data_IF_797007256101
#
_entry.id   IF_797007256101
#
_cell.length_a   1.000
_cell.length_b   1.000
_cell.length_c   1.000
_cell.angle_alpha   90.00
_cell.angle_beta   90.00
_cell.angle_gamma   90.00
#
_symmetry.space_group_name_H-M   'P 1'
#
loop_
_entity.id
_entity.type
_entity.pdbx_description
1 polymer ?
#
# COMPACT_ATOMS: atom_id res chain seq x y z
N UNK A 1 4.06 -10.91 1.34
CA UNK A 1 3.37 -11.39 0.44
C UNK A 1 1.89 -10.19 0.64
N UNK A 2 1.74 -9.53 1.13
CA UNK A 2 1.14 -8.52 1.50
C UNK A 2 0.66 -7.31 0.17
N UNK A 3 2.32 -6.78 -0.26
CA UNK A 3 2.40 -6.36 -1.69
C UNK A 3 2.65 -6.97 -2.90
N UNK A 4 2.63 -7.49 -3.10
CA UNK A 4 2.24 -8.17 -4.49
C UNK A 4 0.22 -8.18 -4.46
N UNK A 5 -0.16 -8.49 -3.42
CA UNK A 5 -1.40 -8.47 -4.01
C UNK A 5 -2.27 -7.30 -4.18
N UNK A 6 -1.55 -6.16 -3.86
CA UNK A 6 -2.28 -4.40 -3.16
C UNK A 6 -1.82 -4.42 -4.94
N UNK A 7 -1.37 -4.68 -5.81
CA UNK A 7 -1.13 -4.31 -6.95
C UNK A 7 -1.87 -4.75 -8.27
N UNK A 8 -1.92 -5.96 -7.93
CA UNK A 8 -3.47 -7.02 -8.49
C UNK A 8 -4.39 -6.22 -8.53
N UNK A 9 -4.79 -6.22 -6.93
CA UNK A 9 -6.19 -5.35 -6.53
C UNK A 9 -6.19 -3.73 -7.44
N UNK A 10 -5.26 -3.12 -7.31
CA UNK A 10 -5.47 -1.52 -8.08
C UNK A 10 -5.42 -1.95 -9.84
N UNK A 11 -4.83 -3.41 -10.55
CA UNK A 11 -5.24 -3.49 -11.56
C UNK A 11 -6.63 -3.89 -12.01
N UNK A 12 -7.12 -4.56 -11.12
CA UNK A 12 -8.68 -5.38 -11.08
C UNK A 12 -9.12 -4.23 -11.03
N UNK A 13 -9.37 -3.17 -9.51
CA UNK A 13 -10.02 -1.44 -9.72
C UNK A 13 -10.31 -0.74 -10.85
N UNK A 14 -8.97 -1.00 -11.46
CA UNK A 14 -8.70 -0.08 -12.87
C UNK A 14 -9.61 -0.74 -14.18
N UNK A 15 -9.45 -2.45 -14.54
CA UNK A 15 -10.08 -2.72 -15.05
C UNK A 15 -11.85 -2.62 -14.99
N UNK A 16 -11.98 -2.74 -13.65
CA UNK A 16 -13.46 -2.45 -13.37
C UNK A 16 -14.02 -1.38 -13.70
N UNK A 17 -13.53 0.02 -13.34
CA UNK A 17 -14.01 0.75 -13.29
C UNK A 17 -13.95 1.34 -15.28
N UNK A 18 -12.69 0.65 -16.04
CA UNK A 18 -13.13 0.60 -17.77
C UNK A 18 -14.31 0.19 -18.11
N UNK A 19 -15.35 -0.85 -17.61
CA UNK A 19 -16.13 -1.89 -18.01
C UNK A 19 -17.11 -0.85 -17.37
N UNK A 20 -17.25 -0.67 -16.04
CA UNK A 20 -18.36 0.09 -15.89
C UNK A 20 -18.69 2.05 -16.61
N UNK A 21 -17.41 2.21 -16.83
CA UNK A 21 -17.68 3.34 -17.54
C UNK A 21 -18.95 3.26 -18.51
N UNK A 22 -18.43 2.23 -19.83
CA UNK A 22 -19.66 2.36 -20.64
C UNK A 22 -21.32 1.78 -20.36
N UNK A 23 -20.99 1.37 -19.21
CA UNK A 23 -22.08 0.83 -18.57
C UNK A 23 -23.20 1.88 -18.20
N UNK A 24 -22.47 2.43 -17.06
CA UNK A 24 -22.74 4.22 -16.75
C UNK A 24 -23.20 4.75 -17.51
N UNK A 25 -22.83 5.11 -18.92
CA UNK A 25 -23.09 6.21 -19.97
C UNK A 25 -24.47 5.44 -20.55
N UNK A 26 -24.35 4.21 -20.69
CA UNK A 26 -25.83 3.32 -21.61
C UNK A 26 -26.77 3.48 -20.32
N UNK A 27 -26.60 3.52 -18.65
CA UNK A 27 -27.81 3.69 -18.20
C UNK A 27 -27.97 5.17 -18.15
N UNK A 28 -27.07 6.03 -17.77
CA UNK A 28 -27.87 7.76 -17.93
C UNK A 28 -28.17 7.61 -19.12
N UNK A 29 -28.38 7.35 -20.32
CA UNK A 29 -29.03 8.05 -21.62
C UNK A 29 -30.50 7.48 -21.34
N UNK A 30 -30.68 5.81 -21.04
CA UNK A 30 -31.85 5.12 -21.38
C UNK A 30 -32.57 6.15 -19.82
N UNK A 31 -32.13 5.92 -18.53
CA UNK A 31 -32.71 6.85 -17.60
C UNK A 31 -33.35 8.24 -18.16
N UNK A 32 -32.53 8.91 -18.37
CA UNK A 32 -33.18 10.23 -18.99
C UNK A 32 -34.03 10.21 -19.69
N UNK A 33 -33.69 9.16 -21.03
CA UNK A 33 -34.70 9.13 -21.92
C UNK A 33 -36.37 8.14 -21.69
N UNK A 34 -36.75 7.14 -20.06
CA UNK A 34 -37.84 6.53 -20.06
C UNK A 34 -38.80 6.94 -19.39
N UNK A 35 -38.23 8.64 -19.39
CA UNK A 35 -40.05 9.51 -19.11
C UNK A 35 -40.71 9.89 -20.06
N UNK A 36 -41.67 9.38 -19.85
CA UNK A 36 -43.02 9.98 -21.07
C UNK A 36 -42.97 11.25 -21.13
N UNK A 37 -43.08 11.55 -22.20
CA UNK A 37 -43.88 12.73 -22.89
C UNK A 37 -43.72 14.10 -22.78
N UNK A 38 -43.23 14.24 -21.38
CA UNK A 38 -43.77 14.72 -20.68
C UNK A 38 -42.65 16.12 -19.45
N UNK A 39 -42.11 14.97 -18.95
CA UNK A 39 -40.90 15.46 -17.99
C UNK A 39 -39.58 14.86 -18.40
N UNK A 40 -38.78 15.47 -18.93
CA UNK A 40 -37.34 14.98 -19.21
C UNK A 40 -36.47 15.86 -17.65
N UNK A 41 -35.96 14.78 -16.90
CA UNK A 41 -34.95 14.70 -16.31
C UNK A 41 -34.00 15.31 -16.70
N UNK A 42 -33.30 16.54 -15.98
CA UNK A 42 -31.85 16.73 -16.40
C UNK A 42 -30.76 15.62 -16.06
N UNK A 43 -30.70 14.99 -14.88
CA UNK A 43 -30.04 14.51 -14.05
C UNK A 43 -30.39 13.25 -13.53
N UNK A 44 -29.86 11.96 -13.42
CA UNK A 44 -30.57 11.09 -12.91
C UNK A 44 -29.07 10.47 -11.82
N UNK A 45 -29.29 10.10 -10.92
CA UNK A 45 -28.62 9.12 -10.25
C UNK A 45 -27.35 8.79 -10.68
N UNK A 46 -27.36 8.00 -11.99
CA UNK A 46 -26.68 7.38 -12.33
C UNK A 46 -25.07 8.25 -12.91
N UNK A 47 -25.40 9.79 -13.44
CA UNK A 47 -25.36 10.80 -13.68
C UNK A 47 -23.73 11.09 -12.70
N UNK A 48 -24.26 10.75 -11.45
CA UNK A 48 -22.82 10.83 -10.20
C UNK A 48 -22.01 9.88 -10.33
N UNK A 49 -22.43 8.84 -10.81
CA UNK A 49 -21.63 7.42 -10.91
C UNK A 49 -20.19 7.90 -11.13
N UNK A 50 -19.81 8.85 -12.14
CA UNK A 50 -18.73 9.03 -12.48
C UNK A 50 -17.86 9.69 -11.49
N UNK A 51 -18.41 10.46 -10.50
CA UNK A 51 -17.71 10.54 -9.20
C UNK A 51 -16.65 10.03 -8.16
N UNK A 52 -17.29 8.65 -8.38
CA UNK A 52 -16.56 7.28 -7.62
C UNK A 52 -15.80 6.68 -8.19
N UNK A 53 -15.95 6.93 -10.05
CA UNK A 53 -15.27 6.03 -10.43
C UNK A 53 -13.93 6.82 -10.81
N UNK A 54 -13.75 8.17 -11.01
CA UNK A 54 -12.51 9.04 -11.24
C UNK A 54 -12.08 8.83 -9.86
N UNK A 55 -12.60 9.05 -8.75
CA UNK A 55 -11.63 8.90 -7.63
C UNK A 55 -10.66 7.64 -7.48
N UNK A 56 -11.99 6.43 -7.92
CA UNK A 56 -10.59 4.94 -8.32
C UNK A 56 -9.78 5.21 -8.81
N UNK A 57 -10.21 5.42 -10.33
CA UNK A 57 -8.95 6.05 -10.99
C UNK A 57 -7.75 6.35 -10.81
N UNK A 58 -8.21 7.82 -9.85
CA UNK A 58 -6.97 8.61 -9.18
C UNK A 58 -6.25 7.80 -8.19
N UNK A 59 -6.96 7.52 -7.20
CA UNK A 59 -6.73 6.57 -6.22
C UNK A 59 -6.01 5.44 -6.72
N UNK A 60 -5.99 4.55 -7.63
CA UNK A 60 -5.40 3.54 -8.44
C UNK A 60 -4.16 3.75 -8.91
N UNK A 61 -4.30 5.16 -9.89
CA UNK A 61 -2.96 5.57 -10.55
C UNK A 61 -1.93 6.08 -9.92
N UNK A 62 -2.34 7.22 -8.88
CA UNK A 62 -1.10 7.50 -8.00
C UNK A 62 -0.81 6.52 -7.18
N UNK A 63 -1.47 5.64 -6.95
CA UNK A 63 -0.85 4.44 -5.88
C UNK A 63 -0.10 3.41 -6.98
N UNK A 64 -0.69 3.25 -7.91
CA UNK A 64 0.53 2.31 -9.03
C UNK A 64 2.16 3.25 -9.22
N UNK A 65 1.86 4.50 -9.41
CA UNK A 65 2.50 4.90 -9.95
C UNK A 65 3.79 5.33 -8.55
N UNK A 66 3.14 5.30 -7.49
CA UNK A 66 4.22 5.69 -6.44
C UNK A 66 4.98 4.02 -5.87
N UNK A 67 4.30 2.77 -6.23
CA UNK A 67 4.66 1.88 -5.66
C UNK A 67 5.65 1.31 -6.93
N UNK A 68 5.51 1.94 -8.58
CA UNK A 68 6.47 2.10 -9.18
C UNK A 68 7.65 2.86 -8.86
N UNK A 69 7.68 4.29 -8.27
CA UNK A 69 8.68 4.71 -8.32
C UNK A 69 9.44 4.38 -7.01
N UNK A 70 9.23 4.22 -6.14
CA UNK A 70 9.90 3.68 -5.09
C UNK A 70 9.94 2.39 -4.81
N UNK A 71 9.34 1.07 -5.37
CA UNK A 71 9.16 -0.09 -4.68
C UNK A 71 8.97 -0.52 -3.65
N UNK A 72 7.94 0.51 -2.90
CA UNK A 72 7.70 0.29 -1.34
C UNK A 72 5.88 0.51 -1.35
N UNK A 73 5.38 -0.12 -0.50
CA UNK A 73 3.85 -0.48 -0.24
C UNK A 73 3.32 1.41 -0.11
N UNK A 74 2.76 2.06 -0.44
CA UNK A 74 1.78 3.08 0.12
C UNK A 74 1.47 3.66 1.32
N UNK A 75 2.27 4.87 1.91
CA UNK A 75 2.00 5.10 3.67
C UNK A 75 0.13 5.11 3.56
N UNK A 76 0.09 5.55 4.80
CA UNK A 76 -1.22 5.60 5.59
C UNK A 76 -1.87 6.44 5.01
N UNK A 77 -1.40 7.50 4.16
CA UNK A 77 -2.55 8.35 3.79
C UNK A 77 -2.65 8.20 2.14
N UNK A 78 -2.45 7.65 1.68
CA UNK A 78 -3.19 6.51 0.56
C UNK A 78 -4.59 5.71 0.94
N UNK A 79 -4.89 5.40 2.13
CA UNK A 79 -5.72 4.63 2.85
C UNK A 79 -6.76 5.69 2.86
N UNK A 80 -6.72 6.70 2.99
CA UNK A 80 -7.46 8.14 3.64
C UNK A 80 -8.53 7.99 2.03
N UNK A 81 -7.45 7.66 1.21
CA UNK A 81 -7.97 8.20 -0.44
C UNK A 81 -9.35 7.06 -0.32
N UNK A 82 -8.55 5.73 -0.49
CA UNK A 82 -9.15 4.24 0.02
C UNK A 82 -10.71 4.60 0.48
N UNK A 83 -10.62 5.38 1.38
CA UNK A 83 -11.97 5.87 2.55
C UNK A 83 -12.94 6.12 1.68
N UNK A 84 -12.39 7.45 1.11
CA UNK A 84 -13.54 8.60 0.41
C UNK A 84 -13.52 8.21 -0.30
N UNK A 85 -13.06 6.91 -1.60
CA UNK A 85 -13.51 6.37 -2.42
C UNK A 85 -15.03 5.66 -2.22
N UNK A 86 -14.56 4.73 -1.12
CA UNK A 86 -15.57 3.58 -0.63
C UNK A 86 -16.52 4.57 0.00
N UNK A 87 -16.44 5.86 0.87
CA UNK A 87 -17.85 6.69 0.84
C UNK A 87 -18.78 6.88 -0.48
N UNK A 88 -17.80 7.70 -1.33
CA UNK A 88 -18.10 7.86 -2.43
C UNK A 88 -18.97 6.73 -3.25
N UNK A 89 -18.62 6.07 -3.37
CA UNK A 89 -19.50 4.47 -3.96
C UNK A 89 -20.56 4.48 -2.92
N UNK A 90 -20.65 4.50 -1.56
CA UNK A 90 -21.93 3.90 -1.33
C UNK A 90 -22.93 5.47 -1.07
N UNK A 91 -22.54 6.62 -1.31
CA UNK A 91 -23.35 7.96 -1.35
C UNK A 91 -23.93 7.94 -2.89
N UNK A 92 -23.41 7.24 -3.69
CA UNK A 92 -24.22 7.42 -4.89
C UNK A 92 -24.75 6.28 -5.44
N UNK A 93 -24.18 4.82 -5.12
CA UNK A 93 -24.99 3.61 -4.93
C UNK A 93 -26.23 3.36 -4.09
N UNK A 94 -26.21 4.26 -2.91
CA UNK A 94 -27.80 4.42 -2.51
C UNK A 94 -28.81 5.08 -3.61
N UNK A 95 -28.67 6.29 -3.52
CA UNK A 95 -29.42 6.63 -4.36
C UNK A 95 -30.02 6.28 -5.60
N UNK A 96 -29.31 5.20 -6.31
CA UNK A 96 -29.27 4.01 -7.53
C UNK A 96 -30.15 3.21 -7.02
N UNK A 97 -30.21 2.75 -5.78
CA UNK A 97 -30.91 1.61 -6.00
C UNK A 97 -32.14 1.90 -5.19
N UNK A 98 -32.24 2.86 -4.08
CA UNK A 98 -33.77 3.55 -3.82
C UNK A 98 -34.37 4.34 -4.95
N UNK A 99 -33.74 4.82 -5.74
CA UNK A 99 -34.63 5.94 -6.41
C UNK A 99 -34.71 5.23 -8.05
N UNK A 100 -33.79 5.24 -9.21
CA UNK A 100 -33.07 4.86 -10.08
C UNK A 100 -33.67 3.34 -10.61
N UNK A 101 -33.88 2.25 -9.52
CA UNK A 101 -34.40 0.39 -9.88
C UNK A 101 -35.28 0.67 -9.76
N UNK A 102 -36.49 1.81 -8.88
CA UNK A 102 -37.58 1.30 -8.86
C UNK A 102 -38.35 2.08 -10.26
N UNK A 103 -37.34 2.92 -10.44
CA UNK A 103 -37.65 3.62 -12.07
C UNK A 103 -37.98 3.04 -13.42
N UNK A 104 -36.35 1.87 -13.33
CA UNK A 104 -36.28 1.04 -14.23
C UNK A 104 -37.09 -0.25 -14.33
N UNK A 105 -38.33 -0.38 -13.57
CA UNK A 105 -38.76 -1.58 -13.63
C UNK A 105 -39.12 -2.78 -14.08
N UNK A 106 -39.23 -2.56 -15.53
CA UNK A 106 -39.20 -2.84 -17.10
C UNK A 106 -37.88 -4.11 -16.63
N UNK A 107 -37.96 -5.37 -16.53
CA UNK A 107 -36.99 -6.75 -16.79
C UNK A 107 -35.78 -6.20 -17.63
N UNK A 108 -35.42 -5.91 -18.35
CA UNK A 108 -34.37 -5.50 -19.26
C UNK A 108 -33.53 -4.39 -18.48
N UNK A 109 -34.58 -3.24 -18.30
CA UNK A 109 -33.63 -2.22 -17.77
C UNK A 109 -33.44 -2.43 -16.64
N UNK A 110 -33.74 -3.21 -15.53
CA UNK A 110 -33.30 -3.29 -14.14
C UNK A 110 -32.07 -4.33 -14.08
N UNK A 111 -32.37 -5.12 -15.74
CA UNK A 111 -30.55 -6.09 -15.71
C UNK A 111 -29.27 -4.95 -16.09
N UNK A 112 -29.70 -4.11 -16.91
CA UNK A 112 -28.64 -3.24 -17.07
C UNK A 112 -28.16 -2.21 -16.30
N UNK A 113 -29.16 -1.92 -15.20
CA UNK A 113 -28.79 -1.26 -13.68
C UNK A 113 -27.85 -2.26 -12.73
N UNK A 114 -28.32 -3.48 -12.84
CA UNK A 114 -27.44 -4.05 -12.12
C UNK A 114 -26.30 -5.07 -12.89
N UNK A 115 -26.14 -4.71 -14.02
CA UNK A 115 -24.71 -4.90 -14.45
C UNK A 115 -23.90 -3.44 -14.57
N UNK A 116 -24.59 -2.51 -14.31
CA UNK A 116 -23.89 -1.36 -14.04
C UNK A 116 -23.75 -1.30 -13.03
N UNK A 117 -24.17 -1.41 -11.69
CA UNK A 117 -23.56 -1.44 -10.46
C UNK A 117 -22.83 -2.60 -9.68
N UNK A 118 -22.93 -3.56 -10.86
CA UNK A 118 -22.12 -4.46 -10.04
C UNK A 118 -20.11 -4.30 -10.05
N UNK A 119 -19.78 -4.00 -10.83
CA UNK A 119 -18.03 -3.44 -11.31
C UNK A 119 -17.90 -2.18 -10.03
N UNK A 120 -19.36 -0.74 -9.79
CA UNK A 120 -18.91 -0.40 -9.13
C UNK A 120 -19.00 -1.02 -7.52
N UNK A 121 -19.49 -2.09 -7.33
CA UNK A 121 -19.87 -2.49 -5.99
C UNK A 121 -18.38 -3.39 -6.04
N UNK A 122 -17.62 -4.05 -6.74
CA UNK A 122 -16.69 -4.38 -6.79
C UNK A 122 -15.25 -3.76 -6.22
N UNK A 123 -15.65 -2.50 -6.99
CA UNK A 123 -14.77 -1.37 -6.76
C UNK A 123 -15.04 -0.94 -5.31
N UNK A 124 -16.20 -0.67 -4.58
CA UNK A 124 -16.89 -0.24 -3.52
C UNK A 124 -15.70 -1.16 -2.55
N UNK A 125 -16.05 -2.60 -2.58
CA UNK A 125 -15.81 -3.70 -1.83
C UNK A 125 -14.16 -3.62 -1.96
N UNK A 126 -13.78 -3.34 -2.84
CA UNK A 126 -12.20 -3.36 -3.28
C UNK A 126 -11.12 -2.12 -1.97
N UNK A 127 -11.95 -0.83 -2.37
CA UNK A 127 -11.53 0.18 -1.27
C UNK A 127 -11.86 0.11 -0.32
N UNK A 128 -12.95 -0.77 0.28
CA UNK A 128 -13.52 -1.10 1.33
C UNK A 128 -12.28 -1.70 2.46
N UNK A 129 -11.57 -3.25 1.54
CA UNK A 129 -10.60 -3.82 2.00
C UNK A 129 -9.46 -3.33 2.15
N UNK A 130 -9.44 -2.81 1.00
CA UNK A 130 -7.56 -1.77 1.40
C UNK A 130 -7.42 -1.15 2.81
N UNK A 131 -8.66 -0.26 2.49
CA UNK A 131 -9.17 1.07 3.55
C UNK A 131 -9.02 -0.06 5.41
N UNK A 132 -9.67 -0.86 5.27
CA UNK A 132 -9.52 -1.95 6.44
C UNK A 132 -8.51 -2.55 6.66
N UNK A 133 -8.12 -3.06 5.85
CA UNK A 133 -6.05 -3.43 6.35
C UNK A 133 -5.35 -2.03 6.36
N UNK A 134 -5.00 -0.97 6.16
CA UNK A 134 -4.58 -0.14 6.44
C UNK A 134 -4.81 0.64 7.88
N UNK A 135 -6.30 0.79 7.92
CA UNK A 135 -7.11 0.98 8.75
C UNK A 135 -6.16 1.15 10.41
N UNK A 136 -5.77 0.49 10.89
CA UNK A 136 -5.00 0.27 12.36
C UNK A 136 -3.54 1.44 11.97
N UNK A 137 -2.69 1.16 11.12
CA UNK A 137 -1.49 2.12 10.65
C UNK A 137 -1.77 3.10 10.50
N UNK A 138 -2.99 3.55 9.87
CA UNK A 138 -3.44 5.33 9.59
C UNK A 138 -3.98 5.42 11.04
N UNK A 139 -4.99 4.77 11.70
CA UNK A 139 -5.28 4.86 13.19
C UNK A 139 -4.18 5.05 14.27
N UNK A 140 -2.84 4.51 13.98
CA UNK A 140 -1.73 4.99 15.26
C UNK A 140 -0.93 6.06 14.49
N UNK A 141 -1.10 6.39 13.15
CA UNK A 141 -0.28 7.88 12.85
C UNK A 141 -0.95 8.67 13.04
N UNK A 142 -2.29 9.07 13.21
CA UNK A 142 -2.78 9.93 13.34
C UNK A 142 -3.31 10.26 14.76
N UNK A 143 -3.03 9.11 15.94
CA UNK A 143 -3.08 9.91 17.07
C UNK A 143 -1.85 9.40 18.30
N UNK A 144 -0.49 9.22 16.97
CA UNK A 144 0.43 8.64 17.57
C UNK A 144 1.07 10.59 18.19
N UNK A 145 1.43 10.48 19.66
CA UNK A 145 1.50 11.35 20.45
C UNK A 145 2.61 12.37 19.12
N UNK A 146 2.15 14.11 18.64
CA UNK A 146 3.56 14.10 18.23
C UNK A 146 4.87 15.05 18.88
N UNK A 147 4.28 14.82 20.07
CA UNK A 147 5.39 15.44 21.11
C UNK A 147 5.73 14.37 22.51
N UNK A 148 6.93 14.27 22.21
CA UNK A 148 7.44 12.86 23.43
C UNK A 148 8.45 13.85 23.98
N UNK A 149 7.73 13.91 25.38
CA UNK A 149 8.80 14.39 26.55
C UNK A 149 10.31 13.36 26.81
N UNK A 150 11.04 13.51 26.91
CA UNK A 150 12.55 13.03 26.96
C UNK A 150 12.23 12.59 28.45
N UNK A 151 12.37 11.40 29.04
CA UNK A 151 12.44 11.27 29.98
C UNK A 151 13.28 11.44 31.51
N UNK A 152 14.42 11.83 30.92
CA UNK A 152 15.99 12.33 31.75
C UNK A 152 15.99 13.92 31.65
N UNK A 153 15.45 14.80 30.62
CA UNK A 153 15.57 16.12 30.41
C UNK A 153 14.45 16.92 30.67
N UNK A 154 13.16 16.32 30.37
CA UNK A 154 12.19 16.94 30.38
C UNK A 154 11.56 17.81 28.88
N UNK A 155 12.70 18.00 27.82
CA UNK A 155 12.58 18.90 27.08
C UNK A 155 11.51 17.73 25.67
N UNK A 156 10.80 18.56 25.94
CA UNK A 156 9.31 17.84 24.68
C UNK A 156 10.27 18.54 22.74
N UNK A 157 10.21 17.00 22.06
CA UNK A 157 10.40 17.15 20.74
C UNK A 157 9.38 16.88 20.06
N UNK A 158 9.24 17.23 18.66
CA UNK A 158 7.93 17.01 17.64
C UNK A 158 9.19 16.17 17.33
N UNK A 159 8.03 14.46 16.68
CA UNK A 159 8.76 13.55 15.91
C UNK A 159 8.35 13.91 14.63
N UNK A 160 9.04 15.16 14.06
CA UNK A 160 9.03 14.98 12.49
C UNK A 160 10.36 14.88 11.33
N UNK A 161 10.33 14.61 10.15
CA UNK A 161 11.48 15.06 9.72
C UNK A 161 12.39 15.76 9.85
N UNK A 162 13.86 15.82 10.28
CA UNK A 162 14.23 16.62 10.82
C UNK A 162 14.64 18.05 9.79
N UNK A 163 14.17 19.22 10.17
CA UNK A 163 14.39 20.15 9.27
C UNK A 163 15.88 20.07 9.38
N UNK A 164 16.77 19.73 8.36
CA UNK A 164 18.30 19.49 7.69
C UNK A 164 18.08 21.44 7.66
N UNK A 165 18.44 21.69 9.34
CA UNK A 165 18.98 23.13 9.36
C UNK A 165 20.50 23.30 8.99
N UNK A 166 20.39 23.61 7.52
CA UNK A 166 21.76 23.59 7.57
C UNK A 166 22.67 24.36 8.52
N UNK A 167 23.45 24.46 9.63
CA UNK A 167 24.16 25.32 9.99
C UNK A 167 24.84 25.97 9.42
N UNK A 168 24.88 26.58 8.60
CA UNK A 168 25.97 27.57 8.03
C UNK A 168 26.44 28.45 8.92
N UNK A 169 27.12 28.00 9.99
CA UNK A 169 28.13 28.93 10.24
C UNK A 169 29.25 28.13 11.06
N UNK A 170 30.64 28.32 10.39
CA UNK A 170 31.78 27.84 10.68
C UNK A 170 32.11 27.61 11.80
N UNK A 171 32.88 26.48 12.03
CA UNK A 171 33.74 26.21 13.77
C UNK A 171 33.55 23.97 13.20
N UNK A 172 34.82 24.16 13.33
CA UNK A 172 35.26 22.76 13.11
C UNK A 172 34.61 21.46 13.63
N UNK A 173 33.48 20.70 13.01
CA UNK A 173 33.02 19.95 13.60
C UNK A 173 33.03 18.57 12.46
N UNK A 174 33.59 17.29 13.63
CA UNK A 174 33.84 16.20 13.57
C UNK A 174 32.30 15.14 13.84
N UNK A 175 31.85 15.00 12.30
CA UNK A 175 30.68 14.34 12.52
C UNK A 175 30.60 12.88 12.50
N UNK A 176 31.16 12.35 13.78
CA UNK A 176 30.45 11.01 14.19
C UNK A 176 30.02 9.87 13.17
N UNK A 177 28.65 10.64 12.60
CA UNK A 177 27.81 10.07 12.41
C UNK A 177 27.55 9.99 10.46
N UNK A 178 28.20 10.16 9.30
CA UNK A 178 28.17 10.23 7.91
C UNK A 178 28.55 8.83 7.92
N UNK A 179 27.74 7.42 8.07
CA UNK A 179 27.44 6.61 7.73
C UNK A 179 27.40 6.26 6.14
N UNK A 180 28.02 7.13 5.39
CA UNK A 180 27.74 7.25 4.38
C UNK A 180 28.36 6.62 2.96
N UNK A 181 29.53 6.56 3.30
CA UNK A 181 30.88 6.67 2.89
C UNK A 181 31.55 5.03 2.70
N UNK A 182 30.99 4.22 3.29
CA UNK A 182 31.75 2.66 3.59
C UNK A 182 31.09 1.85 2.38
N UNK A 183 29.94 2.06 1.79
CA UNK A 183 29.34 0.90 0.92
C UNK A 183 29.30 0.48 -0.76
N UNK A 184 30.65 1.61 -1.27
CA UNK A 184 30.77 1.66 -2.34
C UNK A 184 31.94 1.06 -2.83
N UNK A 185 32.72 0.09 -2.03
CA UNK A 185 33.93 -0.39 -2.01
C UNK A 185 33.99 -1.79 -2.16
N UNK A 186 32.86 -2.78 -2.38
CA UNK A 186 32.26 -3.79 -3.18
C UNK A 186 31.93 -4.75 -4.11
N UNK A 187 32.55 -3.83 -5.23
CA UNK A 187 32.34 -3.62 -6.91
C UNK A 187 32.79 -4.99 -7.46
N UNK A 188 34.06 -5.08 -7.40
CA UNK A 188 34.88 -6.01 -7.27
C UNK A 188 35.23 -7.16 -7.14
N UNK A 189 34.72 -7.99 -6.46
CA UNK A 189 35.35 -9.57 -5.22
C UNK A 189 35.06 -10.41 -6.28
N UNK A 190 36.41 -10.70 -7.13
CA UNK A 190 36.57 -11.18 -8.14
C UNK A 190 36.18 -12.82 -7.86
N UNK A 191 35.47 -13.56 -8.37
CA UNK A 191 34.84 -14.90 -8.32
C UNK A 191 35.93 -16.10 -8.75
N UNK A 192 36.73 -16.14 -7.10
CA UNK A 192 37.50 -17.30 -7.55
C UNK A 192 36.72 -18.95 -7.45
N UNK A 193 36.62 -19.21 -8.72
CA UNK A 193 36.06 -20.70 -8.61
C UNK A 193 37.29 -21.25 -9.21
N UNK A 194 38.10 -22.70 -8.46
CA UNK A 194 38.48 -23.79 -9.08
C UNK A 194 39.41 -24.53 -8.17
N UNK A 195 38.87 -25.64 -7.80
CA UNK A 195 39.60 -26.44 -6.58
C UNK A 195 40.44 -27.26 -7.62
N UNK A 196 41.62 -27.24 -7.01
CA UNK A 196 42.50 -28.54 -6.92
C UNK A 196 43.07 -28.72 -5.94
N UNK A 197 43.28 -30.40 -5.27
CA UNK A 197 44.54 -30.58 -5.07
C UNK A 197 45.27 -30.36 -3.15
N UNK A 198 44.85 -31.01 -2.29
CA UNK A 198 45.98 -31.16 -0.95
C UNK A 198 47.43 -31.99 -1.30
N UNK A 199 48.09 -32.14 -0.54
CA UNK A 199 48.40 -31.95 0.68
C UNK A 199 49.50 -31.41 1.30
N UNK A 200 49.97 -31.47 2.75
CA UNK A 200 51.25 -31.76 3.53
C UNK A 200 51.01 -31.40 5.26
N UNK A 201 51.82 -32.08 5.62
CA UNK A 201 51.64 -32.33 7.28
C UNK A 201 52.51 -30.82 7.89
N UNK A 202 52.59 -30.86 9.30
CA UNK A 202 53.57 -30.96 10.07
C UNK A 202 53.72 -29.57 11.04
N UNK A 203 53.02 -29.52 12.52
CA UNK A 203 53.91 -28.81 13.56
C UNK A 203 53.98 -27.49 13.72
N UNK A 204 53.49 -26.98 14.72
CA UNK A 204 54.51 -26.70 15.91
C UNK A 204 53.07 -26.67 17.27
N UNK A 205 53.98 -27.38 18.07
CA UNK A 205 53.14 -27.27 19.90
C UNK A 205 54.20 -25.90 20.42
N UNK A 206 54.43 -25.12 21.63
CA UNK A 206 54.51 -25.75 22.81
C UNK A 206 53.37 -25.76 24.14
N UNK A 207 53.01 -26.47 24.73
CA UNK A 207 53.36 -27.09 26.19
C UNK A 207 53.34 -25.89 27.75
N UNK A 208 52.51 -27.05 28.24
CA UNK A 208 52.31 -26.31 29.35
C UNK A 208 51.66 -27.25 29.99
N UNK A 209 52.27 -28.30 30.86
CA UNK A 209 51.40 -28.84 31.92
C UNK A 209 50.81 -28.40 33.24
N UNK A 210 49.28 -28.90 33.19
CA UNK A 210 49.51 -29.82 34.27
C UNK A 210 48.21 -30.54 34.71
N UNK A 211 48.20 -31.33 34.94
CA UNK A 211 47.59 -32.88 35.75
C UNK A 211 45.91 -33.28 35.66
N UNK A 212 45.44 -34.00 35.17
CA UNK A 212 44.51 -34.69 34.75
C UNK A 212 44.19 -35.57 36.29
N UNK A 213 42.65 -35.94 36.82
CA UNK A 213 42.24 -36.81 37.60
C UNK A 213 41.02 -37.52 37.62
N UNK A 214 40.34 -37.97 36.47
CA UNK A 214 39.85 -39.56 36.83
C UNK A 214 39.10 -40.13 35.87
N UNK A 215 39.58 -41.07 35.55
CA UNK A 215 39.18 -41.62 34.22
C UNK A 215 37.39 -42.42 34.87
N UNK A 216 37.26 -43.16 33.27
CA UNK A 216 36.54 -44.70 33.50
C UNK A 216 36.59 -45.24 31.75
N UNK A 217 37.47 -45.89 31.30
CA UNK A 217 36.75 -47.22 30.60
C UNK A 217 35.57 -46.96 29.89
N UNK A 218 35.17 -47.29 28.29
CA UNK A 218 34.95 -48.06 27.48
C UNK A 218 34.04 -49.59 28.13
N UNK A 219 33.36 -49.70 27.26
CA UNK A 219 33.13 -50.04 25.93
C UNK A 219 31.15 -50.18 25.64
N UNK A 220 30.90 -49.83 24.37
CA UNK A 220 29.74 -51.08 23.61
C UNK A 220 28.47 -51.49 24.55
N UNK A 221 27.80 -51.03 23.74
CA UNK A 221 26.74 -51.26 22.48
C UNK A 221 25.62 -50.42 22.40
#
# INVERSE_FOLDING_TARGET
>A
MAVSNERFLRILTLSSSALATPFLIATSIVSTEGHGWGYRREATAFCFGFIPLAMTAFASSVTLYYQRRHGRVPTAGFALLDGAAFCAYISVLIPIWVVEVNYLWSASLGMLAGYTTTPMILNMVLHAYIFLYKFRAMWAVLFAPTMHECPNCHNEFIVGKPQIKETSQGGERYSLLRGEEYLDADADAELYVEGAARPSEESVRPEGENKEGKGKTILDV
#
